data_IF_236223520037
#
_entry.id   IF_236223520037
#
_cell.length_a   1.000
_cell.length_b   1.000
_cell.length_c   1.000
_cell.angle_alpha   90.00
_cell.angle_beta   90.00
_cell.angle_gamma   90.00
#
_symmetry.space_group_name_H-M   'P 1'
#
loop_
_entity.id
_entity.type
_entity.pdbx_description
1 polymer ?
#
# COMPACT_ATOMS: atom_id res chain seq x y z
N UNK A 1 -10.19 -12.61 11.54
CA UNK A 1 -9.10 -12.73 10.45
C UNK A 1 -8.49 -12.02 9.72
N UNK A 2 -7.29 -11.57 9.39
CA UNK A 2 -6.76 -10.35 9.08
C UNK A 2 -6.55 -11.25 7.77
N UNK A 3 -6.50 -10.34 6.67
CA UNK A 3 -6.22 -11.11 5.54
C UNK A 3 -4.99 -9.78 5.15
N UNK A 4 -4.51 -10.76 4.02
CA UNK A 4 -3.00 -10.17 3.68
C UNK A 4 -3.31 -8.69 3.04
N UNK A 5 -4.72 -8.60 2.32
CA UNK A 5 -5.33 -7.35 1.45
C UNK A 5 -5.30 -5.64 2.65
N UNK A 6 -5.12 -6.06 3.79
CA UNK A 6 -5.33 -5.16 5.46
C UNK A 6 -3.72 -5.13 5.29
N UNK A 7 -2.78 -5.68 5.23
CA UNK A 7 -1.30 -5.66 5.83
C UNK A 7 -0.90 -4.65 4.98
N UNK A 8 -0.50 -3.56 6.29
CA UNK A 8 0.70 -2.62 5.98
C UNK A 8 2.41 -3.00 5.45
N UNK A 9 2.84 -4.36 5.98
CA UNK A 9 3.49 -4.76 5.47
C UNK A 9 3.94 -5.15 3.99
N UNK A 10 2.51 -6.04 3.70
CA UNK A 10 2.72 -6.43 2.35
C UNK A 10 2.55 -5.04 1.73
N UNK A 11 1.40 -4.18 1.82
CA UNK A 11 1.81 -2.97 1.30
C UNK A 11 2.88 -2.40 0.49
N UNK A 12 3.56 -2.51 1.69
CA UNK A 12 4.84 -2.14 1.46
C UNK A 12 6.09 -2.89 0.71
N UNK A 13 5.71 -4.32 0.84
CA UNK A 13 6.53 -5.05 -0.19
C UNK A 13 6.31 -4.93 -1.35
N UNK A 14 4.77 -4.49 -1.69
CA UNK A 14 4.09 -4.72 -3.23
C UNK A 14 4.35 -2.94 -3.50
N UNK A 15 4.87 -2.21 -3.17
CA UNK A 15 5.59 -0.98 -2.74
C UNK A 15 7.12 -1.00 -3.36
N UNK A 16 8.09 -1.85 -2.85
CA UNK A 16 9.22 -2.21 -2.90
C UNK A 16 9.81 -1.46 -1.78
N UNK A 17 9.70 -1.18 -0.84
CA UNK A 17 9.96 -0.24 0.72
C UNK A 17 10.27 -1.38 1.73
N UNK A 18 9.88 -2.47 1.28
CA UNK A 18 11.05 -3.41 2.29
C UNK A 18 10.91 -5.21 1.35
N UNK A 19 11.74 -5.52 1.45
CA UNK A 19 12.62 -6.89 0.31
C UNK A 19 11.62 -8.08 1.22
N UNK A 20 10.95 -9.01 0.42
CA UNK A 20 10.78 -10.57 0.71
C UNK A 20 11.17 -11.00 1.76
N UNK A 21 12.74 -11.14 1.87
CA UNK A 21 13.40 -11.87 2.34
C UNK A 21 13.46 -11.04 3.69
N UNK A 22 13.50 -9.91 4.11
CA UNK A 22 13.00 -9.14 4.91
C UNK A 22 11.91 -9.36 5.91
N UNK A 23 11.12 -9.57 5.23
CA UNK A 23 9.20 -9.64 5.80
C UNK A 23 8.86 -10.15 6.79
N UNK A 24 9.44 -11.53 6.89
CA UNK A 24 9.07 -12.31 8.21
C UNK A 24 9.76 -12.09 9.46
N UNK A 25 10.98 -10.98 9.16
CA UNK A 25 11.67 -10.50 10.08
C UNK A 25 10.78 -9.02 10.88
N UNK A 26 10.20 -8.33 10.20
CA UNK A 26 9.77 -6.90 10.36
C UNK A 26 8.02 -7.01 10.75
N UNK A 27 7.70 -6.26 11.73
CA UNK A 27 6.55 -6.23 12.60
C UNK A 27 5.03 -5.71 11.89
N UNK A 28 4.38 -6.93 11.81
CA UNK A 28 2.85 -6.64 10.84
C UNK A 28 1.91 -5.60 11.66
N UNK A 29 1.51 -4.71 11.02
CA UNK A 29 0.04 -3.99 11.70
C UNK A 29 -0.84 -3.78 10.25
N UNK A 30 -2.10 -3.00 10.49
CA UNK A 30 -3.02 -2.60 9.58
C UNK A 30 -2.34 -1.69 8.48
N UNK A 31 -2.87 -1.71 7.32
CA UNK A 31 -2.47 -0.13 6.51
C UNK A 31 -3.40 0.59 7.59
N UNK A 32 -4.81 1.01 8.07
CA UNK A 32 -5.21 1.94 8.52
C UNK A 32 -4.18 2.51 9.93
N UNK A 33 -3.74 1.44 10.20
CA UNK A 33 -2.58 1.38 11.52
C UNK A 33 -1.79 2.25 11.42
N UNK A 34 -1.37 2.29 9.97
CA UNK A 34 -0.06 3.18 9.56
C UNK A 34 -0.73 4.70 8.59
N UNK A 35 -0.98 5.68 9.41
CA UNK A 35 -2.00 6.90 8.78
C UNK A 35 -0.52 7.57 7.88
N UNK A 36 1.00 6.62 7.94
CA UNK A 36 1.66 7.49 7.02
C UNK A 36 1.43 7.00 5.77
N UNK A 37 0.84 5.84 5.55
CA UNK A 37 0.79 5.23 4.34
C UNK A 37 -1.03 5.49 3.62
N UNK A 38 -1.86 5.20 4.97
CA UNK A 38 -2.79 4.65 4.67
C UNK A 38 -3.81 6.26 4.07
N UNK A 39 -2.99 7.80 4.61
CA UNK A 39 -3.69 8.73 4.08
C UNK A 39 -3.48 9.40 2.76
N UNK A 40 -2.54 8.46 1.93
CA UNK A 40 -2.48 8.40 0.42
C UNK A 40 -3.07 7.43 -0.44
N UNK A 41 -3.99 6.61 0.09
CA UNK A 41 -4.58 5.64 -0.20
C UNK A 41 -6.22 6.42 -1.26
N UNK A 42 -6.40 6.77 -2.20
CA UNK A 42 -7.31 7.50 -2.57
C UNK A 42 -8.21 6.31 -4.23
N UNK A 43 -8.80 5.11 -2.77
CA UNK A 43 -10.12 4.34 -3.56
C UNK A 43 -11.13 4.34 -2.94
N UNK A 44 -12.30 4.47 -3.73
CA UNK A 44 -13.39 4.23 -2.71
C UNK A 44 -14.10 3.02 -2.18
N UNK A 45 -13.17 2.07 -2.68
CA UNK A 45 -12.86 0.70 -1.33
C UNK A 45 -12.28 0.85 -0.39
N UNK A 46 -11.30 1.79 0.12
CA UNK A 46 -10.35 2.21 0.71
C UNK A 46 -11.13 3.39 1.65
N UNK A 47 -11.61 3.71 3.10
CA UNK A 47 -12.08 4.08 4.18
C UNK A 47 -10.62 5.53 4.05
N UNK A 48 -11.08 6.71 3.44
CA UNK A 48 -10.25 7.90 3.65
C UNK A 48 -10.10 8.17 4.82
N UNK A 49 -8.29 7.98 5.40
CA UNK A 49 -8.01 8.55 6.69
C UNK A 49 -7.56 9.74 6.40
N UNK A 50 -8.42 10.85 7.36
CA UNK A 50 -7.91 12.11 7.80
C UNK A 50 -7.01 11.77 8.98
N UNK A 51 -5.47 12.76 8.19
CA UNK A 51 -4.41 13.11 9.42
C UNK A 51 -4.79 13.70 9.91
N UNK A 52 -3.70 14.69 11.20
CA UNK A 52 -3.57 15.92 11.69
C UNK A 52 -2.17 16.19 11.78
N UNK A 53 -1.86 17.28 12.01
CA UNK A 53 -0.63 17.62 12.00
C UNK A 53 0.30 17.82 10.96
N UNK A 54 1.78 18.12 11.27
CA UNK A 54 2.79 18.68 10.07
C UNK A 54 2.92 17.54 9.39
N UNK A 55 2.28 16.56 9.30
CA UNK A 55 2.74 14.98 8.36
C UNK A 55 1.55 15.03 7.65
N UNK A 56 0.86 15.49 8.28
CA UNK A 56 -0.67 15.22 7.38
C UNK A 56 -0.98 16.07 5.43
N UNK A 57 -0.54 14.32 4.81
CA UNK A 57 -1.04 15.12 3.45
C UNK A 57 -1.37 16.60 3.31
N UNK A 58 -2.73 17.18 3.82
CA UNK A 58 -3.22 18.63 3.71
C UNK A 58 -2.29 19.50 4.11
N UNK A 59 -1.23 19.47 4.35
CA UNK A 59 -0.01 20.47 5.41
C UNK A 59 1.42 19.97 4.41
N UNK A 60 1.31 19.19 3.23
CA UNK A 60 2.18 18.72 2.98
C UNK A 60 2.15 19.41 1.26
N UNK A 61 4.13 19.58 0.12
CA UNK A 61 3.53 20.43 -1.02
C UNK A 61 2.44 19.20 -1.87
N UNK A 62 2.04 20.04 -2.69
CA UNK A 62 0.84 19.45 -3.24
C UNK A 62 1.28 18.31 -4.21
N UNK A 63 2.55 18.93 -5.41
CA UNK A 63 2.87 17.61 -6.19
C UNK A 63 3.83 16.58 -5.31
N UNK A 64 4.11 16.64 -4.67
CA UNK A 64 4.42 16.11 -2.91
C UNK A 64 3.03 14.72 -3.03
N UNK A 65 2.12 15.12 -2.49
CA UNK A 65 1.15 14.28 -2.02
C UNK A 65 0.34 13.83 -3.32
N UNK A 66 0.03 14.61 -4.30
CA UNK A 66 -0.16 13.57 -5.79
C UNK A 66 0.62 12.68 -6.08
N UNK A 67 2.14 12.67 -6.58
CA UNK A 67 2.74 11.78 -6.72
C UNK A 67 2.98 10.58 -5.75
N UNK A 68 2.75 10.67 -4.32
CA UNK A 68 2.61 9.61 -3.02
C UNK A 68 0.83 8.97 -3.13
N UNK A 69 0.11 9.59 -3.33
CA UNK A 69 -1.33 8.96 -3.36
C UNK A 69 -1.24 8.38 -4.48
N UNK A 70 -0.64 8.62 -5.85
CA UNK A 70 -0.50 7.83 -7.31
C UNK A 70 -0.06 6.66 -6.71
N UNK A 71 1.16 6.47 -6.11
CA UNK A 71 2.27 5.50 -5.61
C UNK A 71 1.31 4.23 -4.97
N UNK A 72 0.98 4.98 -4.24
CA UNK A 72 0.64 4.52 -2.66
C UNK A 72 -0.75 3.83 -3.67
N UNK A 73 -1.59 4.34 -3.94
CA UNK A 73 -3.25 3.94 -4.42
C UNK A 73 -2.73 3.18 -5.98
N UNK A 74 -1.80 3.03 -6.23
CA UNK A 74 -1.45 1.65 -6.71
C UNK A 74 -1.02 0.76 -6.21
N UNK A 75 -0.35 0.58 -5.37
CA UNK A 75 0.37 -0.39 -4.55
C UNK A 75 -0.68 -1.22 -4.12
N UNK A 76 -1.68 -0.43 -3.52
CA UNK A 76 -2.87 -0.91 -2.35
C UNK A 76 -4.15 -2.07 -3.46
N UNK A 77 -3.82 -1.30 -5.01
CA UNK A 77 -4.51 -1.83 -5.61
C UNK A 77 -4.30 -2.65 -6.05
N UNK A 78 -2.99 -3.08 -6.20
CA UNK A 78 -2.44 -3.98 -6.72
C UNK A 78 -2.08 -5.14 -5.59
N UNK A 79 -2.13 -5.56 -4.09
CA UNK A 79 -2.09 -5.73 -3.38
C UNK A 79 -3.84 -6.51 -3.57
N UNK A 80 -4.89 -5.36 -3.56
CA UNK A 80 -6.10 -6.19 -3.30
C UNK A 80 -6.07 -7.53 -4.73
N UNK A 81 -5.32 -6.78 -5.67
CA UNK A 81 -5.91 -8.07 -6.65
C UNK A 81 -4.70 -9.44 -6.27
N UNK A 82 -4.39 -9.38 -5.63
CA UNK A 82 -3.47 -10.67 -4.79
C UNK A 82 -4.01 -12.10 -4.68
N UNK A 83 -5.36 -11.98 -3.95
CA UNK A 83 -6.25 -13.18 -4.12
C UNK A 83 -7.14 -13.60 -5.01
N UNK A 84 -6.86 -12.62 -5.90
CA UNK A 84 -7.44 -13.25 -7.25
C UNK A 84 -6.86 -14.06 -8.24
N UNK A 85 -5.53 -13.57 -8.12
CA UNK A 85 -4.40 -14.26 -8.61
C UNK A 85 -4.14 -16.24 -8.73
N UNK A 86 -4.43 -16.02 -7.51
CA UNK A 86 -4.45 -17.39 -6.51
C UNK A 86 -2.69 -17.55 -6.45
N UNK A 87 -1.48 -16.36 -6.60
CA UNK A 87 -0.55 -16.59 -6.65
C UNK A 87 0.07 -16.49 -4.94
N UNK A 88 1.07 -17.37 -4.90
CA UNK A 88 1.46 -17.11 -3.05
C UNK A 88 2.46 -16.09 -3.28
N UNK A 89 2.91 -15.34 -2.10
CA UNK A 89 3.72 -14.35 -2.06
C UNK A 89 4.95 -14.65 -2.40
N UNK A 90 5.54 -15.94 -2.26
CA UNK A 90 6.43 -15.90 -3.55
C UNK A 90 7.04 -16.09 -4.66
N UNK A 91 5.92 -16.44 -5.64
CA UNK A 91 5.35 -16.29 -6.93
C UNK A 91 5.23 -14.75 -7.80
N UNK A 92 5.64 -13.93 -6.55
CA UNK A 92 5.44 -12.57 -7.23
C UNK A 92 6.12 -11.96 -8.33
N UNK A 93 6.44 -11.28 -9.44
CA UNK A 93 7.36 -11.06 -10.11
C UNK A 93 6.94 -9.56 -10.15
N UNK A 94 7.84 -9.03 -9.42
CA UNK A 94 7.90 -7.29 -9.50
C UNK A 94 7.41 -6.40 -10.34
N UNK A 95 7.80 -7.35 -11.45
CA UNK A 95 7.54 -6.69 -13.19
C UNK A 95 6.23 -6.67 -13.87
N UNK A 96 5.21 -7.25 -13.03
CA UNK A 96 3.76 -6.97 -13.80
C UNK A 96 3.15 -5.88 -13.16
N UNK A 97 3.18 -4.36 -13.67
CA UNK A 97 2.28 -4.02 -13.93
C UNK A 97 1.33 -4.23 -14.68
N UNK A 98 -0.46 -4.16 -14.13
CA UNK A 98 -0.98 -4.41 -15.30
C UNK A 98 -1.39 -3.60 -16.22
N UNK A 99 -0.38 -3.50 -17.31
CA UNK A 99 -0.85 -2.89 -18.88
C UNK A 99 -2.68 -2.03 -18.61
N UNK A 100 -2.42 -0.93 -18.64
CA UNK A 100 -3.76 0.34 -18.88
C UNK A 100 -4.24 -0.38 -19.80
N UNK A 101 -5.04 -1.29 -19.88
CA UNK A 101 -6.12 -1.28 -21.03
C UNK A 101 -7.41 -0.75 -20.43
#
# INVERSE_FOLDING_TARGET
MESITDSDLYLRYVLGDVPLDLIHKLPERHIRCNPFLAQYIADERFPSLACDGPFAAANLDADFVAEETARVTRGWRRLQALPMLGLTLAEYPLAVTPDEG
#
